data_IF_945446586168
#
_entry.id   IF_945446586168
#
_cell.length_a   1.000
_cell.length_b   1.000
_cell.length_c   1.000
_cell.angle_alpha   90.00
_cell.angle_beta   90.00
_cell.angle_gamma   90.00
#
_symmetry.space_group_name_H-M   'P 1'
#
loop_
_entity.id
_entity.type
_entity.pdbx_description
1 polymer ?
#
# COMPACT_ATOMS: atom_id res chain seq x y z
N UNK A 1 -20.70 22.90 16.08
CA UNK A 1 -20.92 22.32 15.05
C UNK A 1 -21.94 22.21 14.26
N UNK A 2 -21.99 22.98 12.83
CA UNK A 2 -23.78 22.55 12.19
C UNK A 2 -24.38 20.98 12.36
N UNK A 3 -25.47 21.07 12.27
CA UNK A 3 -25.89 19.71 11.89
C UNK A 3 -25.33 19.23 10.72
N UNK A 4 -25.26 19.55 9.80
CA UNK A 4 -24.44 19.46 8.27
C UNK A 4 -23.44 18.61 7.82
N UNK A 5 -22.71 19.59 8.48
CA UNK A 5 -21.22 19.60 9.10
C UNK A 5 -20.60 17.67 9.77
N UNK A 6 -21.39 17.48 11.07
CA UNK A 6 -21.63 16.59 12.01
C UNK A 6 -22.40 15.37 10.78
N UNK A 7 -23.17 15.02 10.50
CA UNK A 7 -23.98 14.64 9.15
C UNK A 7 -22.64 13.63 8.41
N UNK A 8 -22.59 14.84 7.38
CA UNK A 8 -21.24 14.50 6.21
C UNK A 8 -19.63 13.79 7.00
N UNK A 9 -19.44 14.53 8.55
CA UNK A 9 -18.38 13.83 8.94
C UNK A 9 -18.50 12.41 9.37
N UNK A 10 -19.68 11.83 9.90
CA UNK A 10 -20.43 10.46 10.44
C UNK A 10 -20.68 9.84 8.74
N UNK A 11 -21.05 9.92 8.04
CA UNK A 11 -21.43 9.56 6.86
C UNK A 11 -19.41 9.26 6.08
N UNK A 12 -18.96 10.07 6.17
CA UNK A 12 -16.97 10.24 5.59
C UNK A 12 -16.14 8.73 6.21
N UNK A 13 -16.49 9.20 7.72
CA UNK A 13 -16.30 7.97 8.49
C UNK A 13 -16.23 6.71 8.82
N UNK A 14 -18.08 6.57 8.09
CA UNK A 14 -18.43 5.27 8.19
C UNK A 14 -18.33 4.92 6.32
N UNK A 15 -17.73 5.61 5.35
CA UNK A 15 -17.82 4.98 4.24
C UNK A 15 -16.29 4.82 4.12
N UNK A 16 -15.24 5.72 4.43
CA UNK A 16 -13.75 5.79 4.38
C UNK A 16 -12.91 4.78 5.00
N UNK A 17 -13.16 5.36 6.61
CA UNK A 17 -12.16 4.89 7.33
C UNK A 17 -12.97 3.27 8.35
N UNK A 18 -13.93 3.48 8.43
CA UNK A 18 -14.44 2.35 9.35
C UNK A 18 -14.38 0.74 8.77
N UNK A 19 -13.78 0.12 9.41
CA UNK A 19 -13.51 -1.34 9.02
C UNK A 19 -15.12 -1.90 9.73
N UNK A 20 -15.35 -3.06 8.82
CA UNK A 20 -16.34 -3.96 9.32
C UNK A 20 -16.09 -5.10 10.42
N UNK A 21 -17.42 -5.26 10.95
CA UNK A 21 -16.71 -5.97 12.09
C UNK A 21 -17.70 -7.33 12.23
N UNK A 22 -17.41 -8.26 11.56
CA UNK A 22 -18.28 -9.75 11.09
C UNK A 22 -18.95 -10.23 11.95
N UNK A 23 -18.55 -10.35 13.64
CA UNK A 23 -19.55 -10.77 14.48
C UNK A 23 -20.33 -9.68 14.81
N UNK A 24 -20.63 -8.60 14.67
CA UNK A 24 -21.15 -7.51 15.00
C UNK A 24 -22.26 -7.53 13.81
N UNK A 25 -21.51 -7.64 12.48
CA UNK A 25 -22.77 -7.31 11.23
C UNK A 25 -23.05 -5.53 11.13
N UNK A 26 -21.79 -5.30 10.89
CA UNK A 26 -21.64 -3.52 10.96
C UNK A 26 -20.12 -3.05 10.67
N UNK A 27 -20.11 -1.79 10.73
CA UNK A 27 -18.68 -1.47 10.90
C UNK A 27 -18.62 -0.53 11.64
N UNK A 28 -17.66 -0.63 12.72
CA UNK A 28 -16.59 0.04 13.52
C UNK A 28 -18.05 1.44 13.42
N UNK A 29 -17.72 2.21 14.51
CA UNK A 29 -17.86 3.67 15.28
C UNK A 29 -17.03 4.58 14.72
N UNK A 30 -17.16 5.56 14.73
CA UNK A 30 -15.83 6.58 15.42
C UNK A 30 -14.88 6.29 16.80
N UNK A 31 -15.42 5.87 17.87
CA UNK A 31 -14.66 5.36 19.06
C UNK A 31 -14.02 4.05 18.87
N UNK A 32 -14.57 3.15 18.23
CA UNK A 32 -13.90 1.81 18.17
C UNK A 32 -12.67 1.99 16.80
N UNK A 33 -13.25 2.75 15.45
CA UNK A 33 -11.62 3.19 14.53
C UNK A 33 -10.63 3.95 15.46
N UNK A 34 -11.13 5.03 16.25
CA UNK A 34 -9.89 5.48 17.20
C UNK A 34 -9.00 4.93 18.38
N UNK A 35 -10.24 4.12 18.87
CA UNK A 35 -9.38 3.20 20.28
C UNK A 35 -8.75 2.18 18.94
N UNK A 36 -9.11 1.67 17.66
CA UNK A 36 -7.72 0.79 17.72
C UNK A 36 -6.49 1.47 16.43
N UNK A 37 -6.76 2.31 16.26
CA UNK A 37 -6.00 3.37 16.09
C UNK A 37 -4.92 3.25 17.28
N UNK A 38 -4.89 4.24 18.13
CA UNK A 38 -4.75 4.11 19.96
C UNK A 38 -4.13 3.15 19.99
N UNK A 39 -4.71 1.70 20.14
CA UNK A 39 -3.87 0.48 20.49
C UNK A 39 -2.89 0.08 19.73
N UNK A 40 -2.35 0.43 18.55
CA UNK A 40 -2.07 0.05 17.44
C UNK A 40 -0.51 0.64 18.05
N UNK A 41 -0.38 2.18 18.28
CA UNK A 41 0.86 2.92 18.55
C UNK A 41 1.10 2.35 20.21
N UNK A 42 0.13 2.29 20.97
CA UNK A 42 0.28 2.16 22.64
C UNK A 42 1.44 0.40 22.45
N UNK A 43 0.83 -0.39 21.49
CA UNK A 43 1.28 -1.56 21.31
C UNK A 43 2.99 -1.55 20.83
N UNK A 44 3.08 -0.26 19.89
CA UNK A 44 4.66 -0.74 19.40
C UNK A 44 5.16 0.43 20.23
N UNK A 45 4.84 1.64 21.47
CA UNK A 45 5.37 2.18 22.12
C UNK A 45 4.85 2.35 23.65
N UNK A 46 5.01 0.90 23.99
CA UNK A 46 4.40 0.99 25.69
C UNK A 46 4.47 1.90 26.82
N UNK A 47 5.70 2.28 26.55
CA UNK A 47 6.33 3.62 27.50
C UNK A 47 5.68 4.96 27.35
N UNK A 48 4.98 4.91 26.27
CA UNK A 48 4.46 6.18 25.92
C UNK A 48 2.94 6.50 26.34
N UNK A 49 2.49 5.30 26.51
CA UNK A 49 0.89 4.73 26.91
C UNK A 49 -0.08 5.87 27.29
N UNK A 50 0.84 6.29 28.57
CA UNK A 50 -0.20 7.72 29.26
C UNK A 50 0.27 8.93 28.49
N UNK A 51 1.06 9.19 27.66
CA UNK A 51 0.91 10.31 26.76
C UNK A 51 0.02 10.22 25.69
N UNK A 52 0.15 9.00 25.12
CA UNK A 52 -0.99 8.45 24.18
C UNK A 52 -2.13 8.86 23.87
N UNK A 53 -2.81 8.15 25.31
CA UNK A 53 -4.09 8.01 25.69
C UNK A 53 -4.73 9.71 25.45
N UNK A 54 -3.30 10.10 26.59
CA UNK A 54 -4.03 11.53 27.15
C UNK A 54 -4.01 12.52 25.46
N UNK A 55 -3.30 12.34 24.33
CA UNK A 55 -3.33 12.64 23.05
C UNK A 55 -4.48 12.48 22.15
N UNK A 56 -4.92 11.01 22.75
CA UNK A 56 -5.94 10.86 21.65
C UNK A 56 -7.18 11.01 22.08
N UNK A 57 -7.55 11.53 23.63
CA UNK A 57 -8.77 12.57 23.96
C UNK A 57 -9.14 13.40 23.09
N UNK A 58 -8.05 14.14 22.68
CA UNK A 58 -8.30 15.10 21.31
C UNK A 58 -8.54 14.64 20.01
N UNK A 59 -8.45 13.40 19.46
CA UNK A 59 -9.20 12.39 18.37
C UNK A 59 -9.67 12.15 18.56
N UNK A 60 -10.81 11.76 19.86
CA UNK A 60 -11.97 11.45 20.27
C UNK A 60 -13.09 12.32 19.77
N UNK A 61 -12.70 13.49 20.53
CA UNK A 61 -13.25 14.84 19.90
C UNK A 61 -13.38 15.39 18.79
N UNK A 62 -12.37 15.24 17.98
CA UNK A 62 -12.31 15.56 16.56
C UNK A 62 -11.36 16.44 16.69
N UNK A 63 -10.81 17.19 17.40
CA UNK A 63 -10.00 18.40 17.82
C UNK A 63 -8.84 18.35 16.75
N UNK A 64 -8.06 17.06 16.72
CA UNK A 64 -7.05 16.73 15.87
C UNK A 64 -7.04 15.67 15.26
N UNK A 65 -6.59 15.33 14.08
CA UNK A 65 -7.09 14.03 13.53
C UNK A 65 -5.36 13.09 12.94
N UNK A 66 -4.76 11.96 13.29
CA UNK A 66 -4.10 11.05 12.51
C UNK A 66 -3.91 11.34 10.87
N UNK A 67 -3.37 11.02 10.73
CA UNK A 67 -2.79 10.65 8.98
C UNK A 67 -4.41 9.93 8.57
N UNK A 68 -4.75 9.87 7.80
CA UNK A 68 -5.95 9.50 6.97
C UNK A 68 -5.38 8.03 6.88
N UNK A 69 -4.51 7.95 6.27
CA UNK A 69 -3.94 6.06 6.09
C UNK A 69 -4.09 5.46 7.45
N UNK A 70 -3.55 6.00 8.49
CA UNK A 70 -3.40 5.71 9.67
C UNK A 70 -4.80 4.94 10.39
N UNK A 71 -5.52 5.86 10.28
CA UNK A 71 -6.96 5.92 10.86
C UNK A 71 -7.74 4.75 9.76
N UNK A 72 -7.27 4.51 8.81
CA UNK A 72 -7.71 3.49 7.65
C UNK A 72 -7.06 2.17 8.11
N UNK A 73 -6.16 2.38 7.87
CA UNK A 73 -5.40 1.09 8.11
C UNK A 73 -4.42 0.34 9.42
N UNK A 74 -4.83 1.51 10.50
CA UNK A 74 -4.43 1.20 11.90
C UNK A 74 -4.68 -0.43 12.14
N UNK A 75 -3.69 -0.84 12.90
CA UNK A 75 -3.38 -2.31 13.18
C UNK A 75 -3.11 -2.96 12.43
N UNK A 76 -3.80 -4.52 12.22
CA UNK A 76 -2.84 -6.04 11.73
C UNK A 76 -2.54 -4.82 10.27
N UNK A 77 -3.13 -4.82 9.11
CA UNK A 77 -2.69 -4.00 8.22
C UNK A 77 -1.31 -3.34 7.93
N UNK A 78 -0.97 -2.76 8.60
CA UNK A 78 0.15 -1.59 9.39
C UNK A 78 0.87 -2.56 9.69
N UNK A 79 0.72 -3.27 10.76
CA UNK A 79 1.67 -4.42 11.40
C UNK A 79 2.42 -4.99 10.26
N UNK A 80 1.75 -5.53 8.80
CA UNK A 80 2.50 -6.49 8.16
C UNK A 80 2.74 -6.02 7.20
N UNK A 81 2.52 -4.73 6.94
CA UNK A 81 2.68 -4.06 5.49
C UNK A 81 3.09 -1.97 5.91
N UNK A 82 4.10 -2.02 6.88
CA UNK A 82 3.94 -0.42 7.18
C UNK A 82 3.75 0.48 6.25
N UNK A 83 4.40 0.52 4.98
CA UNK A 83 4.18 0.79 3.59
C UNK A 83 2.74 1.54 3.18
N UNK A 84 1.65 1.00 3.76
CA UNK A 84 0.80 1.32 3.52
C UNK A 84 -0.11 2.57 4.31
N UNK A 85 0.62 3.31 5.07
CA UNK A 85 0.77 4.68 5.80
C UNK A 85 0.96 5.54 5.00
N UNK A 86 1.67 5.28 3.49
CA UNK A 86 2.52 6.26 2.51
C UNK A 86 0.76 6.58 1.94
N UNK A 87 0.90 7.91 1.71
CA UNK A 87 -0.19 8.34 0.39
C UNK A 87 0.29 8.38 -0.90
N UNK A 88 1.40 9.41 -0.81
CA UNK A 88 2.37 9.09 -1.75
C UNK A 88 3.98 9.05 -1.36
N UNK A 89 4.55 9.09 -2.76
CA UNK A 89 5.85 9.02 -2.88
C UNK A 89 6.51 9.82 -4.36
N UNK A 90 7.85 9.92 -4.34
CA UNK A 90 8.67 10.49 -5.03
C UNK A 90 9.68 9.78 -5.29
N UNK A 91 10.32 9.56 -6.64
CA UNK A 91 10.92 8.56 -7.38
C UNK A 91 11.86 8.79 -8.59
N UNK A 92 13.31 9.33 -7.95
CA UNK A 92 14.27 9.37 -9.53
C UNK A 92 14.43 8.25 -10.19
N UNK A 93 14.19 8.26 -11.76
CA UNK A 93 14.48 7.06 -12.57
C UNK A 93 16.14 7.71 -12.85
N UNK A 94 16.72 7.33 -11.56
CA UNK A 94 18.08 7.04 -11.58
C UNK A 94 19.03 5.91 -11.32
N UNK A 95 18.34 4.75 -11.18
CA UNK A 95 18.73 3.49 -10.78
C UNK A 95 17.69 2.33 -11.51
N UNK A 96 17.97 1.45 -11.70
CA UNK A 96 17.33 0.61 -12.13
C UNK A 96 16.30 -0.18 -11.77
N UNK A 97 16.13 -0.88 -10.32
CA UNK A 97 15.57 -1.25 -9.29
C UNK A 97 14.69 -0.54 -9.30
N UNK A 98 14.57 1.16 -9.47
CA UNK A 98 13.51 1.96 -9.34
C UNK A 98 12.21 1.61 -9.63
N UNK A 99 12.38 0.93 -11.04
CA UNK A 99 11.31 0.55 -11.35
C UNK A 99 10.20 -0.70 -10.23
N UNK A 100 10.72 -1.66 -9.66
CA UNK A 100 10.54 -2.61 -9.15
C UNK A 100 9.83 -1.72 -7.58
N UNK A 101 10.76 -1.30 -7.24
CA UNK A 101 10.04 -0.07 -5.88
C UNK A 101 8.90 0.60 -6.24
N UNK A 102 8.90 1.49 -7.89
CA UNK A 102 7.71 1.74 -7.89
C UNK A 102 6.64 1.20 -8.10
N UNK A 103 6.95 -0.18 -8.55
CA UNK A 103 5.46 -1.29 -8.64
C UNK A 103 5.12 -1.78 -7.06
N UNK A 104 6.15 -2.06 -6.26
CA UNK A 104 5.88 -2.80 -5.00
C UNK A 104 4.61 -1.49 -4.62
N UNK A 105 5.33 0.06 -4.27
CA UNK A 105 4.54 0.81 -3.52
C UNK A 105 3.36 1.28 -4.32
N UNK A 106 3.14 1.35 -5.86
CA UNK A 106 1.82 1.65 -6.67
C UNK A 106 1.05 0.27 -5.72
N UNK A 107 1.28 -0.94 -5.54
CA UNK A 107 0.78 -2.02 -5.14
C UNK A 107 0.08 -2.39 -4.05
N UNK A 108 1.16 -1.33 -3.05
CA UNK A 108 0.88 -0.90 -1.33
C UNK A 108 -0.37 0.14 -1.78
N UNK A 109 -0.48 0.81 -2.52
CA UNK A 109 -1.97 1.48 -2.58
C UNK A 109 -1.16 3.20 -2.62
N UNK A 110 0.21 3.62 -2.85
CA UNK A 110 0.75 4.62 -2.41
C UNK A 110 1.09 4.88 -3.96
N UNK A 111 0.79 6.26 -3.91
CA UNK A 111 0.59 7.29 -5.32
C UNK A 111 1.85 7.59 -5.56
N UNK A 112 2.53 6.99 -6.33
CA UNK A 112 4.07 7.70 -7.22
C UNK A 112 4.51 8.52 -8.23
N UNK A 113 4.76 9.71 -7.81
CA UNK A 113 5.12 10.50 -9.05
C UNK A 113 6.84 10.23 -9.15
N UNK A 114 7.30 10.24 -10.56
CA UNK A 114 8.62 10.04 -10.52
C UNK A 114 8.99 11.12 -11.81
N UNK A 115 10.53 10.95 -11.61
CA UNK A 115 11.29 11.83 -12.92
C UNK A 115 11.81 11.34 -13.55
N UNK A 116 11.72 11.50 -14.69
CA UNK A 116 12.59 11.35 -16.23
C UNK A 116 13.65 12.11 -16.55
N UNK A 117 13.89 13.53 -15.82
CA UNK A 117 14.74 14.46 -16.17
C UNK A 117 15.92 13.98 -16.37
N UNK A 118 16.42 14.97 -17.57
CA UNK A 118 18.08 14.04 -17.95
C UNK A 118 18.78 14.01 -17.51
N UNK A 119 18.81 14.55 -16.23
CA UNK A 119 20.17 14.09 -15.23
C UNK A 119 20.14 12.89 -14.53
N UNK A 120 18.89 12.28 -14.29
CA UNK A 120 18.45 11.03 -13.97
C UNK A 120 18.53 9.97 -14.38
N UNK A 121 18.21 9.72 -15.82
CA UNK A 121 18.10 9.13 -16.73
C UNK A 121 19.55 9.27 -17.43
N UNK A 122 20.30 9.75 -17.54
CA UNK A 122 21.80 9.85 -17.72
C UNK A 122 22.80 9.15 -17.01
N UNK A 123 22.29 8.14 -15.60
CA UNK A 123 23.04 7.78 -14.76
C UNK A 123 22.64 6.38 -15.08
N UNK A 124 22.04 6.06 -15.57
CA UNK A 124 21.29 4.75 -15.58
C UNK A 124 22.03 3.59 -16.84
N UNK A 125 22.26 2.49 -16.76
CA UNK A 125 22.76 1.99 -17.70
C UNK A 125 22.42 1.89 -19.14
N UNK A 126 23.11 1.71 -20.19
CA UNK A 126 22.40 1.48 -21.36
C UNK A 126 22.05 0.19 -21.55
N UNK A 127 20.39 0.21 -22.22
CA UNK A 127 19.78 -0.85 -22.21
C UNK A 127 19.98 -1.80 -23.50
N UNK A 128 20.18 -2.91 -23.68
CA UNK A 128 20.56 -4.32 -23.80
C UNK A 128 19.13 -4.63 -24.68
N UNK A 129 18.85 -5.71 -25.71
CA UNK A 129 18.63 -6.73 -26.12
C UNK A 129 18.60 -7.62 -25.26
N UNK A 130 17.63 -8.42 -25.01
CA UNK A 130 17.79 -9.54 -23.81
C UNK A 130 18.59 -10.70 -25.08
N UNK A 131 18.79 -11.82 -24.58
CA UNK A 131 19.13 -12.72 -25.67
C UNK A 131 18.29 -13.61 -25.98
N UNK A 132 17.40 -13.93 -27.11
CA UNK A 132 16.64 -14.70 -27.52
C UNK A 132 16.90 -16.57 -27.32
N UNK A 133 18.11 -16.55 -27.40
CA UNK A 133 18.77 -17.88 -27.35
C UNK A 133 18.77 -18.99 -25.73
N UNK A 134 18.30 -17.86 -25.01
CA UNK A 134 18.60 -18.50 -23.57
C UNK A 134 17.19 -17.59 -23.07
N UNK A 135 16.14 -18.47 -23.21
CA UNK A 135 14.73 -18.35 -22.36
C UNK A 135 14.80 -18.52 -20.86
N UNK A 136 14.53 -18.03 -20.20
CA UNK A 136 14.55 -18.69 -18.15
C UNK A 136 12.96 -18.29 -17.84
N UNK A 137 12.47 -19.06 -17.95
CA UNK A 137 11.12 -19.49 -17.11
C UNK A 137 11.48 -18.70 -15.79
N UNK A 138 9.86 -17.64 -15.15
CA UNK A 138 10.21 -17.23 -14.46
C UNK A 138 8.85 -16.77 -13.83
N UNK A 139 7.85 -17.88 -12.72
CA UNK A 139 7.16 -18.05 -12.24
C UNK A 139 7.05 -16.34 -11.07
N UNK A 140 5.97 -16.34 -11.56
CA UNK A 140 5.31 -14.99 -11.03
C UNK A 140 4.63 -15.25 -9.52
N UNK A 141 5.12 -14.78 -8.57
CA UNK A 141 3.86 -15.46 -7.14
C UNK A 141 2.84 -14.25 -7.21
N UNK A 142 2.18 -15.07 -6.39
CA UNK A 142 0.91 -14.56 -6.40
C UNK A 142 0.32 -13.42 -4.74
N UNK A 143 1.44 -12.30 -5.24
CA UNK A 143 2.36 -11.04 -4.00
C UNK A 143 2.70 -9.90 -4.65
N UNK A 144 2.50 -9.19 -3.63
CA UNK A 144 3.02 -7.61 -4.28
C UNK A 144 4.24 -7.81 -4.52
N UNK A 145 5.00 -8.53 -3.78
CA UNK A 145 6.59 -8.88 -4.09
C UNK A 145 7.06 -9.38 -5.04
N UNK A 146 5.99 -10.70 -5.33
CA UNK A 146 6.11 -11.38 -6.64
C UNK A 146 6.01 -10.14 -7.86
N UNK A 147 5.10 -9.69 -7.78
CA UNK A 147 4.44 -8.81 -9.29
C UNK A 147 6.16 -7.58 -9.49
N UNK A 148 6.47 -7.02 -7.81
CA UNK A 148 7.77 -6.61 -7.94
C UNK A 148 8.85 -6.91 -8.23
N UNK A 149 9.35 -8.22 -7.96
CA UNK A 149 10.28 -9.31 -8.74
C UNK A 149 9.94 -9.34 -9.42
N UNK A 150 9.06 -9.69 -10.14
CA UNK A 150 8.51 -9.52 -11.92
C UNK A 150 9.15 -8.49 -12.68
N UNK A 151 8.48 -7.14 -11.93
CA UNK A 151 9.51 -5.91 -13.06
C UNK A 151 10.55 -5.73 -12.84
N UNK A 152 11.49 -5.98 -11.72
CA UNK A 152 12.74 -6.43 -11.44
C UNK A 152 13.32 -7.66 -12.36
N UNK A 153 12.72 -8.48 -12.44
CA UNK A 153 13.98 -9.26 -13.45
C UNK A 153 13.92 -8.84 -15.26
N UNK A 154 12.64 -8.29 -15.67
CA UNK A 154 12.11 -7.92 -16.79
C UNK A 154 13.01 -6.78 -16.94
N UNK A 155 13.48 -5.43 -16.11
CA UNK A 155 14.27 -4.48 -16.43
C UNK A 155 15.33 -4.74 -16.23
N UNK A 156 15.87 -5.88 -15.36
CA UNK A 156 17.38 -6.52 -15.31
C UNK A 156 18.15 -7.11 -16.00
N UNK A 157 17.12 -7.87 -17.34
CA UNK A 157 17.18 -8.72 -18.33
C UNK A 157 17.39 -7.69 -19.47
N UNK A 158 17.00 -6.34 -19.68
CA UNK A 158 17.26 -5.25 -20.43
C UNK A 158 17.94 -4.60 -20.25
N UNK A 159 18.50 -4.11 -18.89
CA UNK A 159 19.89 -3.18 -18.76
C UNK A 159 21.32 -3.98 -18.56
N UNK A 160 21.12 -5.56 -18.38
CA UNK A 160 22.41 -6.35 -18.68
C UNK A 160 22.19 -7.43 -19.50
N UNK A 161 21.25 -7.35 -20.53
CA UNK A 161 21.62 -7.85 -21.31
C UNK A 161 21.38 -9.57 -20.95
N UNK A 162 20.88 -9.74 -20.33
CA UNK A 162 20.35 -11.18 -20.18
C UNK A 162 19.62 -12.37 -21.01
N UNK A 163 19.12 -13.15 -20.41
CA UNK A 163 18.32 -13.77 -20.72
C UNK A 163 16.66 -13.71 -21.06
N UNK A 164 16.40 -13.94 -22.52
CA UNK A 164 14.52 -13.10 -22.04
C UNK A 164 13.90 -13.99 -21.34
N UNK A 165 13.50 -13.33 -20.80
CA UNK A 165 12.32 -14.12 -19.76
C UNK A 165 10.48 -14.03 -20.42
N UNK A 166 10.72 -15.32 -19.71
CA UNK A 166 9.19 -16.19 -20.11
C UNK A 166 8.36 -16.09 -19.12
N UNK A 167 7.24 -15.01 -18.80
CA UNK A 167 6.48 -14.96 -17.67
C UNK A 167 5.31 -15.82 -17.57
N UNK A 168 5.38 -16.52 -16.58
CA UNK A 168 4.57 -17.48 -16.17
C UNK A 168 3.64 -17.43 -14.67
N UNK A 169 2.31 -17.27 -15.06
CA UNK A 169 1.38 -16.71 -14.30
C UNK A 169 0.34 -17.71 -13.48
N UNK A 170 0.97 -19.36 -13.77
CA UNK A 170 0.06 -19.97 -12.91
C UNK A 170 -0.80 -19.94 -12.11
N UNK A 171 0.59 -19.28 -11.00
CA UNK A 171 0.10 -19.47 -9.56
C UNK A 171 -0.78 -17.66 -9.24
N UNK A 172 -1.36 -17.28 -10.33
CA UNK A 172 -1.75 -16.00 -9.72
C UNK A 172 -3.52 -16.70 -10.06
N UNK A 173 -3.97 -16.00 -8.69
CA UNK A 173 -5.52 -16.73 -8.56
C UNK A 173 -6.49 -16.05 -9.32
N UNK A 174 -7.57 -16.47 -9.77
CA UNK A 174 -8.49 -15.88 -10.54
C UNK A 174 -9.20 -14.60 -10.30
N UNK A 175 -9.60 -13.92 -11.26
CA UNK A 175 -10.05 -12.66 -11.33
C UNK A 175 -11.32 -13.04 -9.72
N UNK A 176 -11.60 -12.21 -8.92
CA UNK A 176 -12.84 -12.21 -7.90
C UNK A 176 -12.16 -12.78 -6.46
N UNK A 177 -11.32 -13.70 -6.67
CA UNK A 177 -10.49 -14.38 -5.63
C UNK A 177 -9.55 -13.37 -5.01
N UNK A 178 -9.35 -13.04 -3.63
CA UNK A 178 -8.80 -11.92 -2.72
C UNK A 178 -8.17 -12.89 -1.59
N UNK A 179 -6.80 -12.44 -1.43
CA UNK A 179 -6.39 -12.70 0.04
C UNK A 179 -7.08 -11.89 0.99
N UNK A 180 -7.47 -12.29 2.14
CA UNK A 180 -8.32 -11.50 3.34
C UNK A 180 -7.40 -10.17 3.35
N UNK A 181 -6.36 -10.25 3.19
CA UNK A 181 -5.10 -8.83 3.75
C UNK A 181 -5.81 -7.36 2.73
N UNK A 182 -5.91 -8.47 1.17
CA UNK A 182 -6.02 -7.72 -0.20
C UNK A 182 -7.51 -7.21 -0.45
N UNK A 183 -8.61 -7.64 0.25
CA UNK A 183 -9.93 -7.78 0.75
C UNK A 183 -10.52 -6.45 0.86
N UNK A 184 -9.67 -5.97 2.50
CA UNK A 184 -9.92 -4.43 2.57
C UNK A 184 -9.73 -3.56 1.41
N UNK A 185 -8.48 -3.71 0.68
CA UNK A 185 -7.97 -2.55 -0.15
C UNK A 185 -9.09 -2.47 -1.57
N UNK A 186 -9.28 -4.06 -2.15
CA UNK A 186 -9.87 -4.01 -3.67
C UNK A 186 -11.70 -3.29 -3.21
N UNK A 187 -12.10 -3.66 -2.31
CA UNK A 187 -14.08 -3.74 -1.78
C UNK A 187 -13.40 -1.44 -1.73
N UNK A 188 -12.58 -1.39 -1.74
CA UNK A 188 -12.90 0.35 -1.21
C UNK A 188 -12.23 1.45 -2.45
N UNK A 189 -11.56 0.68 -3.36
CA UNK A 189 -11.18 1.91 -4.50
C UNK A 189 -11.91 1.70 -5.95
N UNK A 190 -12.77 0.38 -5.78
CA UNK A 190 -13.53 0.44 -7.03
C UNK A 190 -12.63 0.17 -8.35
N UNK A 191 -11.43 -0.22 -7.96
CA UNK A 191 -10.52 -0.56 -9.41
C UNK A 191 -11.21 -1.89 -9.67
N UNK A 192 -11.97 -1.83 -10.59
CA UNK A 192 -12.14 -3.18 -11.33
C UNK A 192 -11.26 -2.77 -13.10
N UNK A 193 -10.44 -3.83 -12.82
CA UNK A 193 -9.84 -4.45 -13.83
C UNK A 193 -10.60 -4.49 -14.96
#
# INVERSE_FOLDING_TARGET
MDISNRILSDITVYMKYAKYIPELKRRETWQELVTRNMEMHIKHYPHLEKEIRENYMYVYRKQVLPSMRSMQFGGKPIEISPNRIYNCAFAPIDDWRVFSEIMFLLLGGTGVGYSVQKHHVDVLPEIRKPSKDRGRRWLVADSIEGWADAVKVLVKSYFFGGSHIQFDFSDIRPKGRSEEHTFELQSRFGISY
#
